data_IF_114724086665
#
_entry.id   IF_114724086665
#
_cell.length_a   1.000
_cell.length_b   1.000
_cell.length_c   1.000
_cell.angle_alpha   90.00
_cell.angle_beta   90.00
_cell.angle_gamma   90.00
#
_symmetry.space_group_name_H-M   'P 1'
#
loop_
_entity.id
_entity.type
_entity.pdbx_description
1 polymer ?
#
# COMPACT_ATOMS: atom_id res chain seq x y z
N UNK A 1 -10.54 8.63 -24.46
CA UNK A 1 -9.18 8.55 -24.00
C UNK A 1 -8.43 9.76 -23.38
N UNK A 2 -7.91 9.92 -22.49
CA UNK A 2 -7.71 11.47 -22.14
C UNK A 2 -5.82 10.58 -21.84
N UNK A 3 -4.89 11.43 -22.61
CA UNK A 3 -3.20 11.57 -22.98
C UNK A 3 -3.21 12.69 -21.97
N UNK A 4 -2.16 12.07 -20.91
CA UNK A 4 -1.10 13.02 -19.71
C UNK A 4 0.02 12.98 -19.90
N UNK A 5 0.57 14.40 -20.60
CA UNK A 5 2.30 14.16 -20.48
C UNK A 5 2.75 14.83 -19.41
N UNK A 6 3.11 14.26 -18.57
CA UNK A 6 4.33 14.81 -17.73
C UNK A 6 5.51 14.48 -17.92
N UNK A 7 6.57 16.03 -17.04
CA UNK A 7 8.11 15.81 -17.51
C UNK A 7 8.29 14.31 -16.67
N UNK A 8 9.15 14.07 -16.75
CA UNK A 8 10.25 13.03 -16.42
C UNK A 8 11.30 13.74 -16.69
N UNK A 9 12.00 13.83 -14.53
CA UNK A 9 13.41 14.06 -14.27
C UNK A 9 14.26 12.66 -14.71
N UNK A 10 15.81 12.86 -14.53
CA UNK A 10 16.80 11.85 -14.09
C UNK A 10 16.29 10.16 -13.43
N UNK A 11 15.54 11.43 -11.93
CA UNK A 11 15.21 10.45 -11.04
C UNK A 11 13.77 9.24 -11.42
N UNK A 12 13.23 9.88 -12.24
CA UNK A 12 12.51 9.44 -12.53
C UNK A 12 12.02 8.35 -13.48
N UNK A 13 13.41 8.05 -13.99
CA UNK A 13 13.17 6.89 -15.05
C UNK A 13 14.51 6.09 -14.73
N UNK A 14 14.32 4.65 -15.06
CA UNK A 14 15.48 3.15 -14.82
C UNK A 14 15.26 2.70 -15.83
N UNK A 15 16.19 1.57 -16.22
CA UNK A 15 16.08 0.50 -17.24
C UNK A 15 15.50 -0.58 -16.69
N UNK A 16 14.76 -1.40 -17.06
CA UNK A 16 14.60 -2.63 -16.48
C UNK A 16 14.16 -3.51 -17.81
N UNK A 17 15.11 -4.49 -17.72
CA UNK A 17 15.81 -5.77 -19.14
C UNK A 17 15.82 -4.82 -20.32
N UNK A 18 16.70 -3.53 -19.86
CA UNK A 18 16.84 -2.86 -21.14
C UNK A 18 16.21 -2.13 -21.88
N UNK A 19 14.96 -2.30 -21.28
CA UNK A 19 13.56 -1.03 -21.54
C UNK A 19 13.71 0.49 -20.65
N UNK A 20 13.57 1.46 -21.47
CA UNK A 20 13.28 2.54 -20.33
C UNK A 20 11.86 2.37 -19.53
N UNK A 21 11.97 2.58 -18.41
CA UNK A 21 10.69 2.75 -17.75
C UNK A 21 10.94 3.63 -16.53
N UNK A 22 9.66 3.67 -15.78
CA UNK A 22 8.98 4.50 -14.89
C UNK A 22 10.14 4.01 -13.02
N UNK A 23 10.63 4.81 -12.44
CA UNK A 23 11.16 4.64 -11.27
C UNK A 23 9.98 3.63 -10.36
N UNK A 24 10.05 3.08 -9.65
CA UNK A 24 8.97 2.70 -8.89
C UNK A 24 8.13 3.81 -7.88
N UNK A 25 9.17 4.47 -7.53
CA UNK A 25 8.87 5.97 -6.76
C UNK A 25 7.86 6.82 -8.10
N UNK A 26 8.23 7.06 -9.03
CA UNK A 26 7.49 7.43 -9.96
C UNK A 26 6.46 6.76 -10.46
N UNK A 27 6.23 5.34 -10.26
CA UNK A 27 4.87 4.64 -11.00
C UNK A 27 4.11 4.81 -10.13
N UNK A 28 4.23 4.89 -8.90
CA UNK A 28 3.66 4.56 -7.59
C UNK A 28 2.83 5.84 -7.42
N UNK A 29 3.28 7.38 -7.91
CA UNK A 29 2.93 8.31 -8.13
C UNK A 29 2.07 8.08 -9.29
N UNK A 30 2.37 8.09 -10.73
CA UNK A 30 1.59 8.18 -11.70
C UNK A 30 0.43 7.16 -11.74
N UNK A 31 0.19 5.90 -10.95
CA UNK A 31 -0.78 5.38 -10.38
C UNK A 31 -1.73 6.01 -9.87
N UNK A 32 -1.21 6.58 -8.43
CA UNK A 32 -1.71 7.31 -7.30
C UNK A 32 -2.43 8.45 -7.76
N UNK A 33 -2.38 9.02 -8.98
CA UNK A 33 -2.93 10.17 -9.29
C UNK A 33 -4.25 9.71 -10.36
N UNK A 34 -4.20 8.55 -11.04
CA UNK A 34 -5.20 7.84 -11.67
C UNK A 34 -6.24 6.65 -11.22
N UNK A 35 -5.76 6.33 -10.14
CA UNK A 35 -6.28 5.20 -9.16
C UNK A 35 -7.38 6.04 -8.08
N UNK A 36 -8.48 5.14 -7.77
CA UNK A 36 -9.03 5.70 -6.13
C UNK A 36 -8.40 5.51 -4.94
N UNK A 37 -8.23 5.80 -4.04
CA UNK A 37 -7.40 5.73 -2.45
C UNK A 37 -7.29 4.37 -1.99
N UNK A 38 -7.88 3.23 -2.03
CA UNK A 38 -8.08 2.00 -2.03
C UNK A 38 -7.26 1.43 -3.12
N UNK A 39 -7.26 1.46 -4.61
CA UNK A 39 -6.51 0.82 -5.40
C UNK A 39 -5.20 1.34 -5.73
N UNK A 40 -4.74 2.73 -5.19
CA UNK A 40 -3.52 3.68 -4.93
C UNK A 40 -3.03 2.73 -3.81
N UNK A 41 -3.43 2.20 -2.66
CA UNK A 41 -2.83 1.66 -1.49
C UNK A 41 -2.48 -0.06 -2.08
N UNK A 42 -3.50 -0.14 -3.23
CA UNK A 42 -3.15 -1.67 -3.13
C UNK A 42 -1.64 -2.19 -3.90
N UNK A 43 -1.61 -1.34 -4.73
CA UNK A 43 -0.21 -1.07 -5.62
C UNK A 43 0.98 -0.68 -4.60
N UNK A 44 0.83 0.28 -3.77
CA UNK A 44 1.58 0.83 -2.75
C UNK A 44 2.15 -0.59 -1.44
N UNK A 45 0.95 -0.82 -0.91
CA UNK A 45 1.36 -2.15 -0.03
C UNK A 45 1.79 -3.07 -0.58
N UNK A 46 1.66 -3.91 -1.74
CA UNK A 46 2.42 -4.53 -2.45
C UNK A 46 3.88 -4.36 -2.61
N UNK A 47 4.40 -3.21 -3.37
CA UNK A 47 5.78 -2.59 -3.67
C UNK A 47 6.06 -2.48 -2.17
N UNK A 48 5.18 -2.16 -1.38
CA UNK A 48 6.29 -2.01 0.48
C UNK A 48 6.63 -3.43 0.49
N UNK A 49 5.50 -4.29 0.91
CA UNK A 49 5.28 -5.59 1.12
C UNK A 49 6.71 -6.69 0.37
N UNK A 50 7.11 -6.29 -1.10
CA UNK A 50 8.03 -6.95 -1.35
C UNK A 50 9.48 -5.82 -1.76
N UNK A 51 9.38 -4.89 -0.94
CA UNK A 51 10.22 -4.40 -0.47
C UNK A 51 11.19 -3.38 -1.65
N UNK A 52 10.47 -2.77 -2.49
CA UNK A 52 10.13 -2.72 -4.01
C UNK A 52 11.16 -0.99 -3.48
N UNK A 53 10.15 -0.25 -2.39
CA UNK A 53 10.50 0.51 -1.81
C UNK A 53 10.49 1.09 -0.81
N UNK A 54 10.83 2.05 0.00
CA UNK A 54 10.98 1.65 1.66
C UNK A 54 9.68 3.43 1.55
N UNK A 55 8.51 3.27 2.60
CA UNK A 55 7.39 4.51 2.65
C UNK A 55 8.32 5.79 2.81
N UNK A 56 9.75 5.46 3.75
CA UNK A 56 10.91 7.08 3.85
C UNK A 56 11.00 7.85 2.53
N UNK A 57 10.78 6.86 1.57
CA UNK A 57 11.66 7.34 -0.33
C UNK A 57 10.42 7.61 -0.50
N UNK A 58 9.08 7.82 -0.51
CA UNK A 58 7.46 7.95 -0.77
C UNK A 58 7.44 9.06 -0.24
N UNK A 59 7.45 9.12 1.32
CA UNK A 59 7.50 10.10 1.88
C UNK A 59 7.94 11.92 1.34
N UNK A 60 9.04 11.30 1.10
CA UNK A 60 10.69 12.07 1.19
C UNK A 60 9.98 12.56 -0.85
N UNK A 61 10.06 11.56 -1.40
CA UNK A 61 9.55 12.41 -2.79
C UNK A 61 8.05 13.42 -2.69
N UNK A 62 7.23 13.00 -2.22
CA UNK A 62 5.88 13.30 -2.12
C UNK A 62 5.75 15.21 -1.07
N UNK A 63 7.12 15.37 -0.12
CA UNK A 63 7.57 16.50 0.94
C UNK A 63 8.27 17.03 -0.14
N UNK A 64 9.14 16.90 -0.86
CA UNK A 64 10.42 17.56 -1.66
C UNK A 64 9.19 17.64 -3.27
N UNK A 65 8.09 17.23 -3.81
CA UNK A 65 7.45 17.50 -5.05
C UNK A 65 6.18 18.03 -4.30
N UNK A 66 6.15 18.73 -3.10
CA UNK A 66 4.97 19.93 -2.34
C UNK A 66 4.55 20.58 -3.46
N UNK A 67 2.58 20.74 -4.29
CA UNK A 67 2.08 21.17 -5.62
C UNK A 67 2.24 20.19 -6.71
N UNK A 68 2.92 19.33 -6.74
CA UNK A 68 3.02 18.96 -7.71
C UNK A 68 1.90 17.65 -8.18
N UNK A 69 1.26 17.85 -9.23
CA UNK A 69 0.34 16.52 -9.48
C UNK A 69 0.62 14.91 -8.82
N UNK A 70 0.02 14.64 -8.20
CA UNK A 70 -0.22 13.23 -7.30
C UNK A 70 0.66 13.29 -5.88
N UNK A 71 1.17 14.17 -6.17
CA UNK A 71 1.51 14.25 -4.66
C UNK A 71 0.93 14.41 -3.00
N UNK A 72 -0.28 15.35 -3.51
CA UNK A 72 -1.31 15.31 -2.11
C UNK A 72 -2.01 13.95 -2.48
N UNK A 73 -2.22 12.83 -3.36
CA UNK A 73 -2.77 11.88 -3.31
C UNK A 73 -1.41 11.05 -2.96
N UNK A 74 -0.28 10.87 -3.23
CA UNK A 74 0.52 9.90 -2.80
C UNK A 74 0.49 10.14 -1.07
N UNK A 75 0.37 11.33 -0.53
CA UNK A 75 0.53 11.96 0.92
C UNK A 75 -0.60 10.90 1.84
N UNK A 76 -1.59 11.32 1.01
CA UNK A 76 -3.19 10.49 1.56
C UNK A 76 -2.87 9.08 1.90
N UNK A 77 -2.56 8.12 0.42
CA UNK A 77 -2.23 6.78 0.52
C UNK A 77 -1.39 6.76 1.74
N UNK A 78 -0.05 7.12 1.80
CA UNK A 78 1.11 7.09 3.14
C UNK A 78 0.32 6.63 3.87
N UNK A 79 -0.69 7.79 4.43
CA UNK A 79 -1.42 7.49 5.55
C UNK A 79 -1.83 6.39 6.06
N UNK A 80 -2.03 5.34 5.34
CA UNK A 80 -2.69 3.89 5.58
C UNK A 80 -1.83 2.85 4.89
N UNK A 81 -1.01 3.57 4.48
CA UNK A 81 -0.13 2.39 4.07
C UNK A 81 0.38 1.25 4.61
N UNK A 82 -0.12 -0.30 4.54
CA UNK A 82 0.37 -1.16 5.92
C UNK A 82 1.18 -2.48 5.02
N UNK A 83 2.97 -1.85 5.02
CA UNK A 83 3.55 -3.01 4.50
C UNK A 83 3.01 -4.35 4.76
N UNK A 84 2.78 -4.82 5.87
CA UNK A 84 2.21 -6.15 6.22
C UNK A 84 1.13 -6.93 5.13
N UNK A 85 0.85 -5.91 4.25
CA UNK A 85 -0.72 -6.69 3.89
C UNK A 85 0.27 -7.61 2.66
N UNK A 86 0.04 -8.86 2.22
CA UNK A 86 0.30 -9.86 1.44
C UNK A 86 -0.59 -9.91 0.63
N UNK A 87 -1.41 -9.83 0.42
CA UNK A 87 -2.50 -9.58 -1.09
C UNK A 87 -3.50 -8.26 -0.96
N UNK A 88 -3.93 -8.06 -2.50
CA UNK A 88 -4.19 -7.03 -2.88
C UNK A 88 -5.75 -6.79 -2.21
N UNK A 89 -6.35 -8.46 -1.84
CA UNK A 89 -7.50 -8.71 -1.11
C UNK A 89 -7.64 -7.90 0.50
N UNK A 90 -6.42 -8.64 1.17
CA UNK A 90 -6.59 -7.90 2.09
C UNK A 90 -6.08 -6.53 2.78
N UNK A 91 -5.94 -5.79 1.60
CA UNK A 91 -5.44 -4.20 1.51
C UNK A 91 -7.03 -3.58 1.09
N UNK A 92 -7.62 -4.04 0.28
CA UNK A 92 -9.24 -3.79 -0.23
C UNK A 92 -10.06 -3.70 1.44
N UNK A 93 -9.91 -5.18 1.85
CA UNK A 93 -10.52 -5.42 3.06
C UNK A 93 -10.15 -4.57 3.96
N UNK A 94 -9.51 -4.10 4.82
CA UNK A 94 -8.88 -3.23 5.40
C UNK A 94 -9.32 -2.11 5.53
N UNK A 95 -9.20 -1.72 3.52
CA UNK A 95 -9.76 -0.54 3.63
C UNK A 95 -11.28 -0.17 3.91
N UNK A 96 -12.18 -1.11 3.83
CA UNK A 96 -13.36 -1.44 3.40
C UNK A 96 -13.82 -0.65 4.95
N UNK A 97 -12.91 -1.86 5.97
CA UNK A 97 -12.92 -1.70 7.37
C UNK A 97 -13.00 -0.06 8.27
N UNK A 98 -11.99 0.64 7.58
CA UNK A 98 -11.42 1.92 7.87
C UNK A 98 -11.89 3.11 7.30
N UNK A 99 -12.44 2.77 6.26
CA UNK A 99 -13.44 3.49 5.58
C UNK A 99 -14.85 3.73 5.97
N UNK A 100 -15.48 2.51 6.43
CA UNK A 100 -16.66 2.31 7.32
C UNK A 100 -16.49 3.10 8.89
N UNK A 101 -15.60 3.32 9.03
CA UNK A 101 -15.28 4.12 10.55
C UNK A 101 -15.34 3.12 11.14
N UNK A 102 -14.37 2.30 11.27
CA UNK A 102 -13.84 1.42 12.26
C UNK A 102 -12.19 1.66 12.60
N UNK A 103 -11.97 1.04 13.64
CA UNK A 103 -10.90 0.89 14.26
C UNK A 103 -9.74 0.21 13.06
N UNK A 104 -8.65 0.96 12.83
CA UNK A 104 -7.54 0.29 11.81
C UNK A 104 -6.94 -0.76 12.37
N UNK A 105 -7.35 -2.22 11.71
CA UNK A 105 -7.01 -3.78 12.51
C UNK A 105 -5.49 -3.62 12.33
N UNK A 106 -4.71 -4.57 13.11
CA UNK A 106 -3.37 -4.81 12.92
C UNK A 106 -3.59 -6.14 11.67
N UNK A 107 -2.92 -5.60 10.71
CA UNK A 107 -2.38 -6.60 9.71
C UNK A 107 -1.24 -7.70 9.80
N UNK A 108 -1.52 -9.17 9.21
CA UNK A 108 -0.90 -10.34 9.85
C UNK A 108 0.41 -10.52 11.04
N UNK A 109 -0.99 -10.11 12.60
CA UNK A 109 -0.85 -10.51 13.73
C UNK A 109 -0.49 -11.61 14.32
N UNK A 110 0.35 -12.04 14.61
CA UNK A 110 1.06 -13.36 15.72
C UNK A 110 0.19 -13.19 16.83
N UNK A 111 -0.68 -14.30 16.65
CA UNK A 111 -1.28 -14.43 18.27
C UNK A 111 -0.89 -15.27 18.46
N UNK A 112 -0.70 -15.42 20.21
CA UNK A 112 0.07 -16.35 20.88
C UNK A 112 -1.30 -16.70 22.40
N UNK A 113 -0.63 -17.99 22.72
CA UNK A 113 -1.49 -18.26 23.70
C UNK A 113 -0.62 -17.75 25.13
N UNK A 114 -0.70 -17.87 26.71
CA UNK A 114 -0.72 -17.42 27.33
C UNK A 114 1.13 -18.53 28.04
N UNK A 115 1.16 -19.02 27.12
CA UNK A 115 2.45 -19.80 27.35
C UNK A 115 3.22 -19.40 26.11
N UNK A 116 3.00 -18.43 25.32
CA UNK A 116 3.88 -18.46 24.59
C UNK A 116 3.69 -19.17 23.30
N UNK A 117 3.19 -19.82 22.97
CA UNK A 117 2.90 -20.59 21.57
C UNK A 117 1.76 -20.60 20.91
N UNK A 118 2.64 -19.96 19.86
CA UNK A 118 1.74 -19.75 18.32
C UNK A 118 0.25 -20.38 18.40
N UNK A 119 -0.91 -19.40 18.19
CA UNK A 119 -2.31 -20.23 18.22
C UNK A 119 -2.31 -19.64 17.03
N UNK A 120 -1.72 -18.76 15.88
CA UNK A 120 -2.88 -17.76 14.52
C UNK A 120 -1.86 -16.85 14.23
N UNK A 121 -1.93 -16.92 12.77
CA UNK A 121 -1.83 -15.35 12.20
C UNK A 121 -3.18 -14.67 10.86
N UNK A 122 -4.35 -14.06 11.48
CA UNK A 122 -5.38 -13.99 10.59
C UNK A 122 -4.82 -12.63 9.68
N UNK A 123 -5.08 -12.77 8.64
CA UNK A 123 -4.97 -11.12 7.82
C UNK A 123 -5.06 -10.03 8.63
N UNK A 124 -5.96 -9.83 9.24
CA UNK A 124 -6.58 -8.59 10.11
C UNK A 124 -6.91 -9.04 11.60
N UNK A 125 -6.94 -8.24 11.92
CA UNK A 125 -6.49 -8.15 13.90
C UNK A 125 -7.23 -7.60 14.48
N UNK A 126 -8.18 -7.57 15.32
CA UNK A 126 -8.75 -6.66 16.36
C UNK A 126 -8.05 -7.23 17.92
N UNK A 127 -6.73 -6.58 19.06
CA UNK A 127 -6.86 -7.20 19.59
C UNK A 127 -7.82 -7.15 21.17
N UNK A 128 -8.36 -5.85 21.10
CA UNK A 128 -9.49 -5.43 21.89
C UNK A 128 -10.31 -6.39 22.35
N UNK A 129 -10.60 -7.18 21.24
CA UNK A 129 -12.04 -7.43 20.49
C UNK A 129 -11.77 -9.03 20.17
N UNK A 130 -10.37 -9.50 20.35
CA UNK A 130 -9.66 -11.20 20.02
C UNK A 130 -10.62 -11.51 18.73
N UNK A 131 -11.06 -10.62 17.54
CA UNK A 131 -11.81 -10.46 16.59
C UNK A 131 -10.69 -10.90 15.56
N UNK A 132 -10.23 -12.04 15.14
CA UNK A 132 -9.50 -12.00 13.41
C UNK A 132 -10.46 -12.12 11.99
N UNK A 133 -9.90 -11.62 11.42
CA UNK A 133 -10.72 -11.52 10.07
C UNK A 133 -10.02 -12.19 8.71
N UNK A 134 -10.09 -13.19 8.30
CA UNK A 134 -9.87 -13.71 6.99
C UNK A 134 -9.84 -13.45 5.75
N UNK A 135 -9.30 -13.01 4.83
CA UNK A 135 -10.08 -12.86 3.43
C UNK A 135 -9.90 -14.20 2.77
N UNK A 136 -10.90 -14.99 2.63
CA UNK A 136 -10.77 -16.61 1.68
C UNK A 136 -10.88 -16.54 0.39
N UNK A 137 -9.88 -16.07 -0.35
CA UNK A 137 -9.75 -16.24 -1.76
C UNK A 137 -10.09 -17.72 -2.51
N UNK A 138 -11.58 -18.51 -1.98
CA UNK A 138 -11.72 -19.23 -2.65
C UNK A 138 -12.44 -19.31 -4.00
N UNK A 139 -11.52 -19.09 -5.23
CA UNK A 139 -12.18 -19.22 -6.46
C UNK A 139 -10.45 -18.96 -7.31
N UNK A 140 -9.43 -19.47 -8.03
CA UNK A 140 -8.60 -19.84 -8.56
C UNK A 140 -8.47 -20.83 -9.69
#
# INVERSE_FOLDING_TARGET
MAVRRRALGPKDTVRVRGMPATSIVRTLVDLSAGLSLTESLVVLDAALHLRRVKLTDLSSWATLNAGRPGAARLRRAIEFAEPAAESPMETRLRMLLVLAGLPPPGAQVSIHDSSGRFVGRPDLYYDRHRLGIEYDGGLH
#
